data_IF_774035479524
#
_entry.id   IF_774035479524
#
_cell.length_a   1.000
_cell.length_b   1.000
_cell.length_c   1.000
_cell.angle_alpha   90.00
_cell.angle_beta   90.00
_cell.angle_gamma   90.00
#
_symmetry.space_group_name_H-M   'P 1'
#
loop_
_entity.id
_entity.type
_entity.pdbx_description
1 polymer ?
#
# COMPACT_ATOMS: atom_id res chain seq x y z
N UNK A 1 -16.85 -8.73 15.81
CA UNK A 1 -16.62 -8.43 14.92
C UNK A 1 -15.25 -7.97 14.53
N UNK A 2 -14.50 -8.26 13.90
CA UNK A 2 -13.37 -7.63 13.90
C UNK A 2 -12.44 -6.93 12.53
N UNK A 3 -13.28 -5.90 12.09
CA UNK A 3 -13.64 -5.36 11.25
C UNK A 3 -13.87 -5.45 9.68
N UNK A 4 -14.15 -5.44 9.12
CA UNK A 4 -14.22 -5.35 7.28
C UNK A 4 -15.80 -6.03 7.72
N UNK A 5 -16.60 -6.49 6.08
CA UNK A 5 -18.26 -6.78 6.06
C UNK A 5 -18.73 -8.27 6.72
N UNK A 6 -17.04 -8.97 6.62
CA UNK A 6 -16.97 -10.79 7.00
C UNK A 6 -16.94 -10.44 8.56
N UNK A 7 -18.08 -11.40 9.51
CA UNK A 7 -17.86 -11.05 9.90
C UNK A 7 -16.76 -12.51 11.20
N UNK A 8 -15.80 -12.42 10.30
CA UNK A 8 -14.21 -13.02 11.29
C UNK A 8 -14.13 -12.23 12.75
N UNK A 9 -13.37 -13.76 13.28
CA UNK A 9 -13.20 -13.05 14.90
C UNK A 9 -11.70 -13.16 14.78
N UNK A 10 -10.84 -12.50 15.69
CA UNK A 10 -9.89 -12.09 15.57
C UNK A 10 -8.80 -13.59 16.49
N UNK A 11 -9.49 -14.07 16.64
CA UNK A 11 -9.01 -15.15 16.70
C UNK A 11 -8.66 -16.45 15.57
N UNK A 12 -9.70 -16.51 14.03
CA UNK A 12 -9.89 -17.08 13.21
C UNK A 12 -8.79 -16.39 12.55
N UNK A 13 -8.96 -14.84 12.44
CA UNK A 13 -7.94 -13.88 11.59
C UNK A 13 -6.54 -14.47 12.01
N UNK A 14 -6.26 -14.77 13.25
CA UNK A 14 -5.00 -14.75 13.60
C UNK A 14 -4.31 -16.39 13.18
N UNK A 15 -5.26 -17.22 13.04
CA UNK A 15 -4.99 -18.40 13.27
C UNK A 15 -5.30 -18.77 11.16
N UNK A 16 -5.93 -18.24 10.67
CA UNK A 16 -5.41 -17.45 9.46
C UNK A 16 -3.97 -17.06 8.97
N UNK A 17 -3.84 -15.97 9.62
CA UNK A 17 -2.62 -15.71 9.53
C UNK A 17 -0.96 -16.52 9.47
N UNK A 18 -1.15 -17.03 10.61
CA UNK A 18 -0.49 -18.14 11.46
C UNK A 18 -0.06 -19.17 10.16
N UNK A 19 -1.61 -19.72 9.63
CA UNK A 19 -1.25 -20.87 9.01
C UNK A 19 -0.65 -20.68 7.69
N UNK A 20 -0.57 -19.79 7.36
CA UNK A 20 0.91 -19.55 5.98
C UNK A 20 2.11 -19.21 6.32
N UNK A 21 2.49 -19.40 7.83
CA UNK A 21 3.30 -18.96 8.04
C UNK A 21 4.18 -20.69 8.05
N UNK A 22 5.14 -20.86 7.12
CA UNK A 22 5.79 -22.07 6.54
C UNK A 22 6.04 -23.22 7.91
N UNK A 23 6.60 -22.36 8.85
CA UNK A 23 7.00 -22.74 10.35
C UNK A 23 5.84 -23.46 11.12
N UNK A 24 4.55 -22.97 10.73
CA UNK A 24 3.76 -22.63 12.19
C UNK A 24 2.13 -23.10 11.38
N UNK A 25 2.55 -23.61 10.15
CA UNK A 25 1.39 -24.08 9.37
C UNK A 25 0.84 -25.58 9.46
N UNK A 26 2.05 -26.93 10.15
CA UNK A 26 1.66 -27.92 10.35
C UNK A 26 0.85 -27.90 11.90
N UNK A 27 0.74 -26.91 12.53
CA UNK A 27 0.25 -27.04 13.96
C UNK A 27 -1.50 -26.64 13.77
N UNK A 28 -1.89 -25.72 12.96
CA UNK A 28 -3.17 -25.31 12.95
C UNK A 28 -4.22 -25.56 11.86
N UNK A 29 -5.11 -26.26 12.37
CA UNK A 29 -6.12 -27.27 11.27
C UNK A 29 -7.14 -26.10 10.48
N UNK A 30 -6.75 -25.52 9.57
CA UNK A 30 -7.60 -24.55 8.58
C UNK A 30 -8.79 -25.55 8.06
N UNK A 31 -8.90 -26.47 8.24
CA UNK A 31 -9.85 -27.28 7.51
C UNK A 31 -11.30 -26.56 7.99
N UNK A 32 -11.49 -26.25 9.12
CA UNK A 32 -12.69 -26.20 9.61
C UNK A 32 -13.59 -24.54 9.35
N UNK A 33 -12.62 -23.64 8.74
CA UNK A 33 -13.09 -22.66 8.48
C UNK A 33 -13.26 -22.63 6.88
N UNK A 34 -14.59 -21.77 6.35
CA UNK A 34 -14.91 -21.07 5.10
C UNK A 34 -13.74 -20.97 4.46
N UNK A 35 -13.91 -21.60 3.16
CA UNK A 35 -12.77 -20.95 2.13
C UNK A 35 -13.20 -19.58 1.67
N UNK A 36 -14.62 -19.00 1.99
CA UNK A 36 -14.85 -17.44 1.57
C UNK A 36 -13.66 -16.59 2.40
N UNK A 37 -13.38 -16.96 3.90
CA UNK A 37 -13.14 -16.28 4.93
C UNK A 37 -11.37 -16.32 4.65
N UNK A 38 -11.21 -17.46 4.10
CA UNK A 38 -9.50 -17.61 3.64
C UNK A 38 -9.08 -16.85 2.89
N UNK A 39 -10.06 -17.03 1.59
CA UNK A 39 -9.37 -15.83 0.38
C UNK A 39 -9.62 -14.68 1.26
N UNK A 40 -10.85 -13.83 1.90
CA UNK A 40 -10.80 -12.65 2.31
C UNK A 40 -9.88 -12.34 2.92
N UNK A 41 -8.89 -12.95 3.70
CA UNK A 41 -7.90 -12.82 4.81
C UNK A 41 -6.78 -12.47 3.58
N UNK A 42 -6.42 -13.87 3.14
CA UNK A 42 -5.21 -14.01 1.55
C UNK A 42 -5.11 -12.86 0.68
N UNK A 43 -6.19 -12.68 0.35
CA UNK A 43 -6.23 -12.01 -1.50
C UNK A 43 -6.66 -10.54 -1.10
N UNK A 44 -7.47 -10.24 0.08
CA UNK A 44 -7.51 -9.18 0.32
C UNK A 44 -7.24 -8.32 1.48
N UNK A 45 -7.24 -8.61 2.81
CA UNK A 45 -6.74 -8.09 4.02
C UNK A 45 -5.16 -8.09 4.16
N UNK A 46 -4.93 -9.47 4.08
CA UNK A 46 -3.01 -9.21 3.70
C UNK A 46 -2.57 -8.63 3.08
N UNK A 47 -2.34 -8.64 1.87
CA UNK A 47 -1.76 -7.18 0.58
C UNK A 47 -2.24 -6.21 1.65
N UNK A 48 -3.11 -5.41 1.43
CA UNK A 48 -3.92 -4.40 2.16
C UNK A 48 -2.62 -3.73 3.33
N UNK A 49 -2.52 -5.20 4.54
CA UNK A 49 -2.16 -4.46 5.50
C UNK A 49 -0.51 -4.32 5.19
N UNK A 50 -0.27 -5.26 4.20
CA UNK A 50 1.57 -5.19 3.99
C UNK A 50 1.93 -3.85 3.32
N UNK A 51 1.17 -3.54 2.36
CA UNK A 51 1.58 -2.33 1.50
C UNK A 51 1.12 -1.01 2.53
N UNK A 52 0.32 -1.22 3.77
CA UNK A 52 0.14 0.14 4.92
C UNK A 52 1.06 0.18 5.59
N UNK A 53 1.73 -0.65 6.16
CA UNK A 53 3.23 -1.10 6.96
C UNK A 53 4.02 -0.05 6.09
N UNK A 54 4.02 -0.77 4.79
CA UNK A 54 5.62 -0.24 3.56
C UNK A 54 5.31 1.20 3.37
N UNK A 55 4.32 1.99 3.16
CA UNK A 55 3.56 3.18 2.79
C UNK A 55 4.02 3.83 3.70
N UNK A 56 3.72 3.43 5.31
CA UNK A 56 3.32 3.95 6.51
C UNK A 56 5.07 4.44 7.16
N UNK A 57 5.68 3.13 6.69
CA UNK A 57 7.24 3.11 6.81
C UNK A 57 7.82 3.95 5.99
N UNK A 58 7.63 4.06 5.09
CA UNK A 58 8.39 5.08 3.96
C UNK A 58 7.90 6.52 4.25
N UNK A 59 6.65 6.66 4.74
CA UNK A 59 6.40 8.05 4.73
C UNK A 59 7.11 8.35 6.08
N UNK A 60 7.02 8.06 6.83
CA UNK A 60 7.68 8.32 8.17
C UNK A 60 9.23 8.61 8.21
N UNK A 61 9.62 7.65 7.38
CA UNK A 61 11.23 7.76 7.57
C UNK A 61 11.51 9.01 6.36
N UNK A 62 11.09 9.33 5.23
CA UNK A 62 11.53 10.43 4.56
C UNK A 62 10.99 12.15 5.37
N UNK A 63 9.74 11.40 6.19
CA UNK A 63 9.28 12.71 6.94
C UNK A 63 10.47 13.44 8.02
N UNK A 64 10.91 12.16 8.74
CA UNK A 64 12.00 12.50 9.89
C UNK A 64 13.51 12.88 9.05
N UNK A 65 13.43 12.26 8.02
CA UNK A 65 14.84 12.82 7.36
C UNK A 65 14.68 14.10 6.87
N UNK A 66 13.44 14.61 6.50
CA UNK A 66 13.22 16.28 6.28
C UNK A 66 13.50 17.19 6.85
N UNK A 67 12.86 16.98 8.10
CA UNK A 67 12.11 17.44 9.89
C UNK A 67 13.90 17.38 10.20
N UNK A 68 14.77 16.58 9.86
CA UNK A 68 15.84 16.78 10.17
C UNK A 68 16.89 17.55 9.32
N UNK A 69 16.86 17.74 8.28
CA UNK A 69 17.37 18.47 7.10
C UNK A 69 17.11 20.05 7.24
N UNK A 70 16.16 20.42 7.31
CA UNK A 70 15.52 21.45 7.92
C UNK A 70 15.21 21.76 9.42
N UNK A 71 15.96 21.26 10.26
CA UNK A 71 15.71 21.76 11.55
C UNK A 71 14.27 22.16 11.98
N UNK A 72 13.13 22.16 11.07
CA UNK A 72 12.14 22.13 11.22
C UNK A 72 10.89 21.20 11.23
N UNK A 73 10.09 21.41 12.78
CA UNK A 73 9.27 19.83 12.91
C UNK A 73 8.07 20.09 12.44
N UNK A 74 8.01 21.73 11.19
CA UNK A 74 6.71 21.66 10.39
C UNK A 74 7.16 21.47 9.14
N UNK A 75 8.16 21.10 8.71
CA UNK A 75 8.87 20.90 7.44
C UNK A 75 8.09 19.37 6.76
N UNK A 76 6.98 19.57 6.16
CA UNK A 76 6.45 18.36 5.15
C UNK A 76 7.23 17.84 4.06
N UNK A 77 7.28 16.70 3.91
CA UNK A 77 7.79 16.22 2.88
C UNK A 77 7.29 16.24 1.00
N UNK A 78 6.02 16.87 1.50
CA UNK A 78 4.69 17.31 -0.02
C UNK A 78 5.62 18.57 -0.59
N UNK A 79 6.31 19.18 0.28
CA UNK A 79 6.55 20.85 -0.37
C UNK A 79 7.57 20.52 -1.78
N UNK A 80 8.74 19.59 -1.66
CA UNK A 80 9.34 19.64 -3.16
C UNK A 80 8.05 18.91 -4.75
N UNK A 81 7.00 19.35 -4.38
CA UNK A 81 5.94 18.92 -5.68
C UNK A 81 5.87 17.29 -6.15
N UNK A 82 6.37 16.88 -5.13
CA UNK A 82 6.48 15.31 -6.12
C UNK A 82 4.83 14.70 -5.55
N UNK A 83 4.27 15.00 -4.78
CA UNK A 83 3.05 14.76 -4.99
C UNK A 83 1.85 15.41 -5.79
N UNK A 84 1.95 16.58 -6.30
CA UNK A 84 1.01 17.29 -7.12
C UNK A 84 1.46 16.55 -8.55
N UNK A 85 3.12 16.11 -8.42
CA UNK A 85 3.70 15.35 -10.11
C UNK A 85 3.01 14.51 -9.78
N UNK A 86 2.68 13.21 -8.95
CA UNK A 86 2.17 12.11 -9.10
C UNK A 86 0.18 12.24 -9.76
N UNK A 87 0.04 12.80 -9.05
CA UNK A 87 -1.17 13.48 -9.12
C UNK A 87 -1.87 13.76 -10.67
N UNK A 88 -0.92 14.91 -11.11
CA UNK A 88 -1.00 15.26 -12.74
C UNK A 88 -0.50 13.87 -13.30
N UNK A 89 0.29 13.10 -13.13
CA UNK A 89 0.97 11.87 -13.70
C UNK A 89 -0.32 10.83 -14.00
N UNK A 90 -0.78 10.80 -12.90
CA UNK A 90 -1.87 9.87 -12.70
C UNK A 90 -3.65 9.93 -14.14
N UNK A 91 -3.52 11.49 -13.54
CA UNK A 91 -5.03 12.59 -14.30
C UNK A 91 -4.56 11.89 -15.85
N UNK A 92 -3.26 12.92 -16.13
CA UNK A 92 -2.67 12.76 -17.50
C UNK A 92 -2.83 11.12 -18.29
N UNK A 93 -2.48 9.82 -17.33
CA UNK A 93 -2.87 8.77 -17.01
C UNK A 93 -3.94 8.22 -17.83
N UNK A 94 -4.74 8.06 -16.90
CA UNK A 94 -6.47 8.57 -16.78
C UNK A 94 -7.26 8.90 -17.96
N UNK A 95 -6.64 10.13 -18.34
CA UNK A 95 -7.59 10.99 -19.63
C UNK A 95 -6.96 10.51 -20.79
N UNK A 96 -5.67 10.52 -20.73
CA UNK A 96 -5.31 9.54 -22.38
C UNK A 96 -5.16 8.14 -22.73
N UNK A 97 -6.15 7.38 -21.70
CA UNK A 97 -6.81 6.16 -21.79
C UNK A 97 -5.34 4.99 -22.01
N UNK A 98 -4.35 5.49 -21.46
CA UNK A 98 -2.86 5.12 -21.05
C UNK A 98 -3.06 3.54 -20.05
N UNK A 99 -4.22 3.23 -19.79
CA UNK A 99 -5.09 1.72 -19.03
C UNK A 99 -5.52 0.78 -20.25
N UNK A 100 -5.85 1.13 -21.77
CA UNK A 100 -6.55 0.29 -22.66
C UNK A 100 -4.23 -0.30 -22.93
N UNK A 101 -3.29 0.31 -23.13
CA UNK A 101 -2.00 -0.12 -23.30
C UNK A 101 -1.27 -1.22 -22.53
N UNK A 102 -1.10 -0.60 -20.85
CA UNK A 102 -0.44 -0.71 -19.83
C UNK A 102 -1.29 -1.63 -18.90
N UNK A 103 -2.64 -1.43 -19.21
CA UNK A 103 -3.61 -2.05 -18.35
C UNK A 103 -3.46 -1.53 -16.73
N UNK A 104 -3.28 -2.60 -15.80
CA UNK A 104 -2.73 -2.49 -14.43
C UNK A 104 -2.46 -1.89 -13.77
N UNK A 105 -1.13 -1.19 -14.78
CA UNK A 105 0.11 -0.82 -14.55
C UNK A 105 0.00 0.31 -14.78
N UNK A 106 -0.71 1.12 -15.95
CA UNK A 106 -0.92 2.66 -16.57
C UNK A 106 -0.73 3.52 -15.31
N UNK A 107 -1.41 3.54 -14.00
CA UNK A 107 -2.14 4.25 -13.42
C UNK A 107 -0.71 4.44 -12.16
N UNK A 108 -0.10 3.66 -11.21
CA UNK A 108 1.06 3.24 -10.67
C UNK A 108 2.42 4.21 -11.64
N UNK A 109 2.47 3.85 -13.16
CA UNK A 109 3.78 3.95 -13.43
C UNK A 109 4.06 5.60 -13.92
N UNK A 110 2.33 6.17 -14.41
CA UNK A 110 2.09 7.48 -14.86
C UNK A 110 2.68 8.43 -13.47
N UNK A 111 1.66 8.08 -12.96
CA UNK A 111 2.11 8.60 -11.16
C UNK A 111 3.31 8.48 -10.93
N UNK A 112 3.99 7.69 -11.01
CA UNK A 112 5.51 7.64 -10.65
C UNK A 112 6.73 8.12 -11.07
N UNK A 113 6.32 8.66 -12.59
CA UNK A 113 6.85 9.10 -13.73
C UNK A 113 6.62 10.48 -13.62
N UNK A 114 5.11 11.15 -13.67
CA UNK A 114 4.95 12.61 -12.98
C UNK A 114 5.48 12.96 -11.99
N UNK A 115 6.19 12.17 -10.81
CA UNK A 115 6.46 12.70 -9.58
C UNK A 115 7.73 12.82 -9.90
N UNK A 116 8.38 11.68 -11.06
CA UNK A 116 9.82 11.76 -10.92
C UNK A 116 10.36 13.05 -11.76
N UNK A 117 9.56 13.56 -12.77
CA UNK A 117 9.95 14.39 -13.88
C UNK A 117 9.64 15.59 -12.91
N UNK A 118 8.50 16.09 -11.99
CA UNK A 118 8.59 16.84 -10.95
C UNK A 118 9.64 17.35 -9.76
N UNK A 119 9.98 16.14 -9.48
CA UNK A 119 11.21 16.12 -9.12
C UNK A 119 12.66 16.69 -9.72
N UNK A 120 12.81 16.44 -10.89
CA UNK A 120 13.96 16.65 -11.57
C UNK A 120 13.70 18.62 -12.12
N UNK A 121 12.61 18.56 -12.35
CA UNK A 121 12.18 20.18 -12.60
C UNK A 121 12.28 20.96 -11.47
N UNK A 122 12.18 20.27 -10.30
CA UNK A 122 12.12 21.28 -8.85
C UNK A 122 13.68 21.65 -8.72
N UNK A 123 14.26 20.39 -8.63
CA UNK A 123 15.84 20.14 -8.17
C UNK A 123 16.77 20.94 -9.11
#
# INVERSE_FOLDING_TARGET
MTVGPAGITIKEAFDLLAAKVPVLGNLVDISQYPKTHQVIIYQVRAPRVVLAVLVGGALAAVGTTFQGLFKNPMADPYVIGVSSGAALGAAVGIVTGLSRVLGIWALPVAAFAGAMLTTVLVY
#
